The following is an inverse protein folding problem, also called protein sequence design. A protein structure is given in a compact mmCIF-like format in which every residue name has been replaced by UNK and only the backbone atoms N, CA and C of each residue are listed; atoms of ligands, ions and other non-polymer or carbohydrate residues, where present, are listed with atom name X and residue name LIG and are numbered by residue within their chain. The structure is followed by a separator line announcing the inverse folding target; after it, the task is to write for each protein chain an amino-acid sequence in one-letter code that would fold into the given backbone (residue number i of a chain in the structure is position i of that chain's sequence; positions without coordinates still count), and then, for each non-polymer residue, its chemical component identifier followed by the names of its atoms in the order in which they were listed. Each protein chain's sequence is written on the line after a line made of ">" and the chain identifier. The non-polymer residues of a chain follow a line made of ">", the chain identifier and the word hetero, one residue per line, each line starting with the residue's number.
data_IF_215744383115
#
_entry.id   IF_215744383115
#
_cell.length_a   1.000
_cell.length_b   1.000
_cell.length_c   1.000
_cell.angle_alpha   90.00
_cell.angle_beta   90.00
_cell.angle_gamma   90.00
#
_symmetry.space_group_name_H-M   'P 1'
#
loop_
_entity.id
_entity.type
_entity.pdbx_description
1 polymer ?
#
# COMPACT_ATOMS: atom_id res chain seq x y z
N UNK A 1 3.35 -3.58 -14.61
CA UNK A 1 3.22 -2.56 -14.31
C UNK A 1 4.44 -1.75 -13.17
N UNK A 2 5.02 -0.57 -13.96
CA UNK A 2 6.94 0.04 -13.73
C UNK A 2 6.37 1.09 -12.96
N UNK A 3 7.53 1.51 -12.40
CA UNK A 3 7.63 3.09 -11.46
C UNK A 3 7.03 4.07 -12.76
N UNK A 4 8.26 3.82 -13.66
CA UNK A 4 7.67 4.99 -14.48
C UNK A 4 6.43 5.29 -15.23
N UNK A 5 5.74 3.93 -14.89
CA UNK A 5 4.04 3.96 -15.64
C UNK A 5 3.12 4.77 -14.68
N UNK A 6 3.45 4.95 -13.77
CA UNK A 6 2.52 6.12 -12.47
C UNK A 6 2.52 7.78 -12.82
N UNK A 7 1.77 8.09 -13.35
CA UNK A 7 1.45 9.49 -13.69
C UNK A 7 2.02 10.71 -12.79
N UNK A 8 2.94 11.42 -13.20
CA UNK A 8 3.65 12.20 -12.66
C UNK A 8 2.96 13.05 -11.48
N UNK A 9 1.59 13.70 -12.14
CA UNK A 9 1.00 14.21 -11.46
C UNK A 9 0.33 13.73 -10.77
N UNK A 10 0.15 12.59 -10.05
CA UNK A 10 -0.70 11.98 -9.60
C UNK A 10 0.20 11.43 -8.41
N UNK A 11 1.87 11.28 -8.85
CA UNK A 11 2.74 11.21 -7.78
C UNK A 11 3.17 12.07 -6.89
N UNK A 12 3.05 13.13 -7.76
CA UNK A 12 3.47 14.32 -7.01
C UNK A 12 2.52 14.89 -6.11
N UNK A 13 0.92 15.02 -6.59
CA UNK A 13 -0.29 15.36 -6.03
C UNK A 13 0.00 14.50 -4.30
N UNK A 14 0.18 13.63 -4.45
CA UNK A 14 0.19 12.63 -3.59
C UNK A 14 0.99 12.40 -2.29
N UNK A 15 2.51 12.78 -2.99
CA UNK A 15 3.55 13.07 -2.35
C UNK A 15 2.84 14.60 -1.64
N UNK A 16 2.70 15.55 -2.19
CA UNK A 16 2.78 16.81 -1.38
C UNK A 16 1.23 16.62 -0.20
N UNK A 17 -0.20 15.93 -0.56
CA UNK A 17 -0.86 15.52 0.52
C UNK A 17 -0.63 14.90 1.15
N UNK A 18 -0.07 14.23 1.24
CA UNK A 18 0.51 13.41 2.02
C UNK A 18 1.06 14.08 3.47
N UNK A 19 2.07 14.95 2.72
CA UNK A 19 3.23 16.16 3.72
C UNK A 19 2.39 16.86 3.90
N UNK A 20 1.77 17.86 3.42
CA UNK A 20 0.71 18.62 3.86
C UNK A 20 -0.39 18.14 5.25
N UNK A 21 -0.99 17.23 4.63
CA UNK A 21 -1.86 16.50 5.73
C UNK A 21 -0.96 16.20 6.79
N UNK A 22 0.32 15.34 7.18
CA UNK A 22 0.65 15.59 8.55
C UNK A 22 1.37 16.78 9.27
N UNK A 23 1.88 17.44 8.17
CA UNK A 23 2.19 19.26 8.67
C UNK A 23 1.04 19.89 9.09
N UNK A 24 -0.14 19.37 8.74
CA UNK A 24 -1.04 19.98 9.38
C UNK A 24 -1.83 19.95 10.40
N UNK A 25 -1.56 18.59 10.81
CA UNK A 25 -1.52 18.20 12.46
C UNK A 25 -0.76 18.66 13.33
N UNK A 26 0.23 18.70 13.08
CA UNK A 26 1.35 19.44 14.02
C UNK A 26 0.70 20.04 15.09
N UNK A 27 0.52 20.81 15.41
CA UNK A 27 -0.65 21.42 16.62
C UNK A 27 -1.26 20.04 17.34
N UNK A 28 -1.90 19.32 16.76
CA UNK A 28 -2.66 18.64 17.30
C UNK A 28 -2.08 17.38 17.89
N UNK A 29 -0.54 17.18 17.22
CA UNK A 29 0.04 16.20 17.76
C UNK A 29 0.92 16.57 18.89
N UNK A 30 1.22 18.10 19.02
CA UNK A 30 2.17 19.06 19.62
C UNK A 30 1.24 18.69 21.29
N UNK A 31 -0.11 19.11 21.18
CA UNK A 31 -1.21 19.37 22.08
C UNK A 31 -1.18 17.75 23.06
N UNK A 32 -1.46 17.22 22.18
CA UNK A 32 -1.60 15.33 22.45
C UNK A 32 -0.42 14.53 23.32
N UNK A 33 0.61 15.55 22.54
CA UNK A 33 2.19 15.03 23.31
C UNK A 33 2.47 15.96 24.60
N UNK A 34 1.46 17.03 24.61
CA UNK A 34 1.95 17.93 26.11
C UNK A 34 1.27 17.37 26.96
N UNK A 35 -0.47 17.04 26.13
CA UNK A 35 -0.81 16.63 26.98
C UNK A 35 -0.46 15.00 27.79
N UNK A 36 -0.27 14.55 27.35
CA UNK A 36 0.31 13.10 27.66
C UNK A 36 1.42 13.43 28.57
N UNK A 37 2.19 14.35 28.19
CA UNK A 37 3.71 14.16 28.86
C UNK A 37 3.98 16.21 29.20
N UNK A 38 3.10 16.58 30.42
CA UNK A 38 2.85 17.83 30.48
C UNK A 38 4.17 18.58 31.31
N UNK A 39 4.82 18.14 32.14
CA UNK A 39 6.04 18.18 32.61
C UNK A 39 7.30 16.95 33.12
N UNK A 40 8.04 17.27 33.64
CA UNK A 40 9.27 16.69 33.84
C UNK A 40 9.11 15.59 35.09
N UNK A 41 8.25 15.66 35.75
CA UNK A 41 7.82 14.61 36.43
C UNK A 41 6.74 13.09 35.50
N UNK A 42 5.90 13.94 34.71
CA UNK A 42 5.50 12.75 33.72
C UNK A 42 6.17 11.96 32.71
N UNK A 43 7.64 13.08 32.20
CA UNK A 43 8.44 12.80 31.53
C UNK A 43 9.04 11.55 31.98
N UNK A 44 9.73 11.60 33.26
CA UNK A 44 9.90 10.74 34.40
C UNK A 44 9.18 9.14 34.25
N UNK A 45 8.11 9.12 34.85
CA UNK A 45 7.23 8.47 34.94
C UNK A 45 6.58 7.51 33.48
N UNK A 46 6.33 8.34 32.37
CA UNK A 46 6.57 7.78 31.10
C UNK A 46 7.26 7.22 30.01
N UNK A 47 8.28 8.06 30.17
CA UNK A 47 9.23 7.60 29.09
C UNK A 47 11.01 7.11 30.36
N UNK A 48 11.27 7.94 31.29
CA UNK A 48 12.43 6.91 31.60
C UNK A 48 12.24 5.98 32.57
N UNK A 49 11.25 5.66 33.26
CA UNK A 49 11.19 5.15 34.34
C UNK A 49 10.88 3.59 33.39
N UNK A 50 10.17 3.11 32.39
CA UNK A 50 9.62 2.02 31.17
C UNK A 50 10.94 1.97 30.51
N UNK A 51 11.45 2.98 30.31
CA UNK A 51 12.82 2.67 29.65
C UNK A 51 14.06 2.22 30.52
N UNK A 52 13.84 1.96 31.56
CA UNK A 52 15.09 1.63 32.29
C UNK A 52 14.38 0.30 32.74
N UNK A 53 13.24 0.22 32.72
CA UNK A 53 12.82 -1.36 32.82
C UNK A 53 13.03 -2.50 31.83
N UNK A 54 12.71 -1.92 30.92
CA UNK A 54 13.12 -2.26 29.32
C UNK A 54 14.27 -2.98 29.05
N UNK A 55 15.28 -1.95 29.46
CA UNK A 55 16.61 -1.72 29.13
C UNK A 55 17.29 -3.13 30.31
N UNK A 56 16.29 -3.25 30.86
CA UNK A 56 17.68 -4.08 32.34
C UNK A 56 16.93 -5.21 31.78
N UNK A 57 15.78 -5.76 30.94
CA UNK A 57 15.73 -7.08 30.49
C UNK A 57 16.17 -7.58 29.20
N UNK A 58 16.75 -6.56 28.39
CA UNK A 58 17.99 -7.07 27.75
C UNK A 58 19.02 -7.37 28.05
N UNK A 59 19.76 -6.51 28.63
CA UNK A 59 21.68 -6.49 29.26
C UNK A 59 21.34 -7.74 30.52
N UNK A 60 21.83 -9.15 29.94
CA UNK A 60 22.79 -10.30 30.67
C UNK A 60 22.92 -9.69 32.12
N UNK A 61 22.26 -10.01 33.55
CA UNK A 61 22.29 -9.32 34.88
C UNK A 61 23.84 -9.75 35.35
N UNK A 62 24.60 -10.87 34.83
CA UNK A 62 25.81 -11.46 35.66
C UNK A 62 26.85 -10.98 34.45
N UNK A 63 26.51 -10.18 33.65
CA UNK A 63 27.77 -9.17 33.08
C UNK A 63 28.33 -7.96 34.19
N UNK A 64 29.51 -8.39 34.56
CA UNK A 64 30.32 -7.38 35.49
C UNK A 64 30.06 -6.08 35.15
N UNK A 65 29.93 -5.15 34.26
CA UNK A 65 29.60 -3.58 34.64
C UNK A 65 27.47 -3.11 33.84
N UNK A 66 26.79 -4.41 34.62
CA UNK A 66 25.30 -4.91 34.20
C UNK A 66 24.94 -3.52 35.72
N UNK A 67 24.97 -2.92 36.40
CA UNK A 67 24.83 -2.08 37.31
C UNK A 67 25.06 -1.06 36.86
N UNK A 68 26.28 -0.99 36.77
CA UNK A 68 27.09 0.60 36.19
C UNK A 68 26.12 0.80 35.01
N UNK A 69 26.18 0.23 33.92
CA UNK A 69 25.50 0.77 32.85
C UNK A 69 23.61 0.98 32.57
N UNK A 70 23.11 0.20 33.69
CA UNK A 70 22.06 0.31 34.27
C UNK A 70 22.08 1.56 35.24
N UNK A 71 22.59 1.91 35.83
CA UNK A 71 22.75 3.36 36.35
C UNK A 71 23.10 4.27 35.76
N UNK A 72 24.17 4.06 34.84
CA UNK A 72 24.61 5.42 33.62
C UNK A 72 23.01 5.70 32.77
N UNK A 73 22.19 4.71 32.37
CA UNK A 73 21.40 5.05 31.93
C UNK A 73 20.40 5.70 32.30
N UNK A 74 20.01 4.91 33.30
CA UNK A 74 19.17 5.79 34.65
C UNK A 74 19.28 7.65 34.40
N UNK A 75 20.17 7.67 34.88
CA UNK A 75 20.42 9.11 34.97
C UNK A 75 20.50 9.83 33.16
N UNK A 76 21.34 9.05 32.51
CA UNK A 76 21.17 10.06 31.22
C UNK A 76 19.87 10.18 30.87
N UNK A 77 18.82 9.25 30.91
CA UNK A 77 17.46 9.47 30.47
C UNK A 77 16.67 9.88 31.16
N UNK A 78 16.97 10.17 33.34
CA UNK A 78 16.54 11.59 33.54
C UNK A 78 17.23 12.50 33.89
N UNK A 79 18.31 12.87 33.10
CA UNK A 79 18.50 14.12 32.95
C UNK A 79 17.87 14.78 31.68
N UNK A 80 17.79 13.54 30.86
CA UNK A 80 17.19 14.14 29.83
C UNK A 80 15.67 15.50 29.62
N UNK A 81 14.93 15.38 30.59
CA UNK A 81 13.53 15.43 31.19
C UNK A 81 13.46 17.24 31.27
N UNK A 82 14.09 17.94 31.38
CA UNK A 82 14.41 19.32 30.95
C UNK A 82 14.56 19.55 29.81
N UNK A 83 16.00 18.76 29.29
CA UNK A 83 16.06 19.41 27.87
C UNK A 83 14.91 19.27 26.72
N UNK A 84 13.76 17.88 26.78
CA UNK A 84 13.07 17.34 26.09
C UNK A 84 11.94 18.33 26.45
N UNK A 85 11.56 18.74 27.41
CA UNK A 85 10.48 19.70 27.96
C UNK A 85 10.41 21.10 26.91
N UNK A 86 12.22 21.79 27.27
CA UNK A 86 12.64 23.00 26.63
C UNK A 86 12.72 23.29 25.49
N UNK A 87 12.58 21.86 24.36
CA UNK A 87 12.95 21.64 23.05
C UNK A 87 11.58 20.96 22.44
N UNK A 88 10.63 20.66 22.86
CA UNK A 88 9.17 19.58 22.08
C UNK A 88 9.01 20.47 21.54
N UNK A 89 8.56 21.70 22.52
CA UNK A 89 7.86 22.71 21.55
C UNK A 89 8.28 23.72 20.39
N UNK A 90 9.49 24.00 20.54
CA UNK A 90 10.74 24.21 19.31
C UNK A 90 11.06 23.35 17.88
N UNK A 91 10.65 21.84 18.00
CA UNK A 91 11.09 20.83 17.69
C UNK A 91 9.66 21.22 16.63
N UNK A 92 8.35 21.27 17.38
CA UNK A 92 7.19 21.32 16.46
C UNK A 92 7.61 22.73 16.11
N UNK A 93 8.22 23.59 16.17
CA UNK A 93 7.61 24.78 15.16
C UNK A 93 7.93 24.51 13.45
N UNK A 94 7.23 25.96 13.00
CA UNK A 94 7.64 26.05 11.89
C UNK A 94 9.10 25.89 11.20
N UNK A 95 8.82 24.92 9.82
CA UNK A 95 10.66 24.57 9.99
C UNK A 95 10.96 23.67 10.82
N UNK A 96 11.03 23.28 11.78
CA UNK A 96 11.38 22.94 12.95
C UNK A 96 11.84 21.30 12.43
N UNK A 97 12.47 20.53 13.20
CA UNK A 97 13.08 19.23 13.25
C UNK A 97 11.30 18.03 12.62
N UNK A 98 10.11 18.09 13.47
CA UNK A 98 9.50 17.63 12.95
C UNK A 98 9.01 17.74 11.12
N UNK A 99 8.72 19.22 11.08
CA UNK A 99 8.28 19.02 9.53
C UNK A 99 9.49 18.72 8.44
N UNK A 100 11.06 18.87 9.34
CA UNK A 100 12.19 18.63 8.45
C UNK A 100 12.17 16.93 8.66
N UNK A 101 12.05 16.21 9.32
CA UNK A 101 11.61 14.69 9.59
C UNK A 101 10.55 14.42 8.52
N UNK A 102 9.45 14.70 8.64
CA UNK A 102 8.28 14.32 7.69
C UNK A 102 8.98 14.76 6.00
N UNK A 103 9.70 15.48 5.37
CA UNK A 103 9.93 15.84 4.40
C UNK A 103 11.02 14.83 3.88
N UNK A 104 12.35 14.66 4.89
CA UNK A 104 13.38 13.51 4.79
C UNK A 104 12.71 12.08 4.93
N UNK A 105 11.30 11.89 4.93
CA UNK A 105 10.61 10.70 4.88
C UNK A 105 9.97 10.68 3.51
N UNK A 106 9.40 11.59 2.86
CA UNK A 106 8.65 11.65 2.27
C UNK A 106 8.95 10.88 0.71
N UNK A 107 10.09 10.51 0.47
CA UNK A 107 11.11 9.57 -0.48
C UNK A 107 10.52 8.10 -0.28
N UNK A 108 10.60 7.78 1.39
CA UNK A 108 10.34 6.38 1.77
C UNK A 108 8.90 5.65 1.62
N UNK A 109 8.35 7.03 2.20
CA UNK A 109 6.84 6.89 1.80
C UNK A 109 6.25 6.61 0.32
N UNK A 110 7.10 7.52 -0.49
CA UNK A 110 6.09 7.31 -1.95
C UNK A 110 7.24 6.18 -2.49
N UNK A 111 8.15 5.46 -2.18
CA UNK A 111 8.41 4.34 -2.61
C UNK A 111 7.31 2.93 -1.93
N UNK A 112 7.16 3.33 -1.09
CA UNK A 112 6.07 2.18 -0.20
C UNK A 112 4.84 1.82 -1.34
N UNK A 113 4.29 3.79 -1.31
CA UNK A 113 2.95 3.72 -2.35
C UNK A 113 3.06 3.38 -3.72
N UNK A 114 4.35 3.29 -4.32
CA UNK A 114 4.57 2.70 -5.43
C UNK A 114 4.08 1.36 -5.82
N UNK A 115 4.97 0.58 -5.10
CA UNK A 115 4.58 -0.79 -4.40
C UNK A 115 3.31 -1.10 -4.50
N UNK A 116 2.49 -1.07 -3.37
CA UNK A 116 0.88 -0.61 -3.33
C UNK A 116 0.16 -0.11 -4.35
N UNK A 117 0.49 0.65 -5.51
CA UNK A 117 0.32 0.99 -6.34
C UNK A 117 -0.01 0.07 -7.48
N UNK A 118 0.92 -0.08 -7.49
CA UNK A 118 1.61 -0.95 -8.58
C UNK A 118 0.63 -2.62 -8.60
N UNK A 119 0.23 -3.03 -7.53
CA UNK A 119 -0.49 -4.22 -7.03
C UNK A 119 -2.25 -3.49 -6.79
N UNK A 120 -2.41 -2.94 -6.05
CA UNK A 120 -4.07 -2.60 -5.50
C UNK A 120 -4.35 -1.84 -6.78
N UNK A 121 -3.95 -0.91 -7.30
CA UNK A 121 -4.08 0.44 -7.78
C UNK A 121 -4.45 0.97 -7.07
N UNK A 122 -5.03 2.30 -7.84
CA UNK A 122 -5.89 3.41 -7.36
C UNK A 122 -7.53 3.45 -7.88
N UNK A 123 -8.07 3.72 -7.08
CA UNK A 123 -9.35 3.50 -7.18
C UNK A 123 -10.01 4.90 -7.21
N UNK A 124 -9.60 6.02 -6.74
CA UNK A 124 -10.18 7.28 -7.59
C UNK A 124 -9.89 7.65 -8.83
N UNK A 125 -8.43 7.20 -9.38
CA UNK A 125 -8.16 7.61 -10.77
C UNK A 125 -8.29 6.31 -11.63
N UNK A 126 -8.46 5.40 -11.23
CA UNK A 126 -8.90 4.21 -11.74
C UNK A 126 -7.15 3.62 -12.65
N UNK A 127 -6.65 3.72 -11.63
CA UNK A 127 -5.53 3.47 -12.10
C UNK A 127 -4.82 1.46 -11.76
N UNK A 128 -3.53 1.23 -12.66
CA UNK A 128 -3.77 -0.08 -12.26
C UNK A 128 -4.67 -1.18 -12.98
N UNK A 129 -3.77 -2.52 -13.11
CA UNK A 129 -4.44 -3.48 -14.08
C UNK A 129 -5.86 -3.85 -13.39
N UNK A 130 -5.86 -4.12 -12.36
CA UNK A 130 -7.31 -4.70 -11.76
C UNK A 130 -8.31 -4.00 -11.38
N UNK A 131 -8.24 -2.46 -11.19
CA UNK A 131 -9.79 -1.51 -11.75
C UNK A 131 -10.01 -1.60 -13.30
N UNK A 132 -8.96 -2.07 -14.20
CA UNK A 132 -9.55 -1.99 -15.71
C UNK A 132 -9.60 -3.36 -16.20
N UNK A 133 -9.47 -4.15 -15.65
CA UNK A 133 -10.02 -5.33 -15.69
C UNK A 133 -11.50 -5.59 -15.29
N UNK A 134 -11.54 -4.62 -14.07
CA UNK A 134 -13.31 -4.67 -13.86
C UNK A 134 -13.60 -3.73 -14.88
N UNK A 135 -13.52 -2.93 -15.16
CA UNK A 135 -14.00 -1.58 -16.34
C UNK A 135 -14.70 -2.33 -17.84
N UNK A 136 -13.68 -3.61 -18.16
CA UNK A 136 -13.37 -4.21 -19.06
C UNK A 136 -14.89 -5.33 -18.47
N UNK A 137 -14.63 -5.76 -18.18
CA UNK A 137 -15.73 -7.20 -18.03
C UNK A 137 -16.99 -6.81 -17.27
N UNK A 138 -16.82 -5.38 -17.22
CA UNK A 138 -18.11 -4.76 -16.69
C UNK A 138 -18.68 -3.95 -17.83
N UNK A 139 -18.36 -3.89 -18.96
CA UNK A 139 -18.54 -3.81 -20.18
C UNK A 139 -18.46 -1.75 -20.72
N UNK A 140 -17.79 -1.01 -19.95
CA UNK A 140 -17.39 -0.13 -19.62
C UNK A 140 -16.23 0.91 -20.96
N UNK A 141 -16.92 0.14 -21.81
CA UNK A 141 -15.81 1.05 -22.63
C UNK A 141 -15.34 2.09 -22.90
N UNK A 142 -16.20 3.47 -22.56
CA UNK A 142 -15.88 4.61 -23.05
C UNK A 142 -15.33 4.99 -21.97
N UNK A 143 -15.32 4.57 -20.72
CA UNK A 143 -14.24 4.61 -18.83
C UNK A 143 -13.39 3.65 -19.10
N UNK A 144 -12.91 2.71 -19.37
CA UNK A 144 -11.70 2.30 -20.08
C UNK A 144 -10.90 3.07 -20.94
N UNK A 145 -11.31 3.82 -22.10
CA UNK A 145 -10.42 4.30 -23.02
C UNK A 145 -9.79 5.83 -22.25
N UNK A 146 -10.83 6.52 -21.27
CA UNK A 146 -10.51 7.72 -20.28
C UNK A 146 -9.43 7.39 -19.58
N UNK A 147 -9.46 5.94 -19.00
CA UNK A 147 -8.37 5.40 -18.09
C UNK A 147 -6.98 4.79 -18.66
N UNK A 148 -6.67 4.06 -20.34
CA UNK A 148 -6.17 3.60 -20.50
C UNK A 148 -4.79 4.47 -20.38
N UNK A 149 -3.60 3.68 -20.31
CA UNK A 149 -2.29 4.23 -20.48
C UNK A 149 -1.93 4.10 -22.08
N UNK A 150 -0.84 4.50 -22.21
CA UNK A 150 0.14 4.31 -23.70
C UNK A 150 0.10 3.06 -24.16
N UNK A 151 0.42 1.99 -22.90
CA UNK A 151 1.16 0.63 -23.11
C UNK A 151 -0.14 -0.50 -23.21
N UNK A 152 -1.25 0.23 -22.79
CA UNK A 152 -2.66 -0.93 -22.50
C UNK A 152 -2.98 -1.03 -23.67
N UNK A 153 -3.05 -2.27 -24.21
CA UNK A 153 -3.61 -3.00 -25.56
C UNK A 153 -4.86 -3.20 -25.34
N UNK A 154 -5.57 -2.15 -25.99
CA UNK A 154 -7.30 -2.57 -26.16
C UNK A 154 -7.25 -3.23 -27.53
N UNK A 155 -8.11 -4.26 -27.90
CA UNK A 155 -8.76 -4.40 -29.34
C UNK A 155 -10.51 -4.77 -29.08
N UNK A 156 -11.23 -4.17 -29.98
CA UNK A 156 -12.59 -4.68 -29.97
C UNK A 156 -13.13 -3.24 -28.98
N UNK A 157 -14.40 -4.17 -28.32
CA UNK A 157 -14.86 -3.21 -27.62
C UNK A 157 -15.28 -4.02 -26.43
N UNK A 158 -15.51 -3.77 -25.47
CA UNK A 158 -15.60 -4.31 -23.88
C UNK A 158 -17.50 -4.06 -23.79
N UNK A 159 -17.82 -5.85 -23.69
CA UNK A 159 -19.24 -5.82 -23.44
C UNK A 159 -19.88 -6.29 -22.22
N UNK A 160 -20.72 -6.25 -21.46
CA UNK A 160 -21.00 -6.38 -19.66
C UNK A 160 -20.66 -8.37 -20.27
N UNK A 161 -19.94 -8.97 -19.07
CA UNK A 161 -20.19 -10.53 -19.79
C UNK A 161 -21.25 -11.06 -18.23
N UNK A 162 -21.39 -10.31 -17.56
CA UNK A 162 -21.86 -11.16 -16.16
C UNK A 162 -23.60 -10.36 -16.24
N UNK A 163 -24.71 -11.15 -16.04
CA UNK A 163 -26.25 -11.27 -15.75
C UNK A 163 -26.20 -9.92 -14.44
N UNK A 164 -26.93 -9.27 -14.73
CA UNK A 164 -27.35 -7.60 -14.00
C UNK A 164 -27.75 -8.06 -12.18
N UNK A 165 -28.18 -9.19 -11.89
CA UNK A 165 -27.94 -9.15 -10.58
C UNK A 165 -27.08 -10.19 -9.83
N UNK A 166 -25.75 -10.41 -10.47
CA UNK A 166 -24.63 -10.68 -10.20
C UNK A 166 -23.39 -9.89 -10.37
N UNK A 167 -23.42 -9.22 -11.72
CA UNK A 167 -22.13 -8.26 -11.75
C UNK A 167 -21.60 -7.50 -10.57
N UNK A 168 -22.17 -6.95 -10.16
CA UNK A 168 -21.70 -5.93 -9.42
C UNK A 168 -20.91 -7.02 -7.72
N UNK A 169 -21.59 -8.16 -7.16
CA UNK A 169 -20.46 -8.88 -6.37
C UNK A 169 -19.84 -9.80 -6.94
N UNK A 170 -19.63 -10.57 -8.29
CA UNK A 170 -18.33 -11.09 -9.01
C UNK A 170 -17.70 -10.12 -9.39
N UNK A 171 -18.01 -8.76 -10.06
CA UNK A 171 -16.70 -7.68 -10.65
C UNK A 171 -15.95 -7.54 -9.25
N UNK A 172 -16.68 -7.39 -7.88
CA UNK A 172 -15.68 -6.97 -6.22
C UNK A 172 -14.81 -8.38 -6.06
N UNK A 173 -15.35 -9.08 -6.30
CA UNK A 173 -14.50 -10.48 -5.87
C UNK A 173 -13.60 -10.85 -7.28
N UNK A 174 -13.44 -10.45 -8.40
CA UNK A 174 -12.86 -10.41 -9.39
C UNK A 174 -11.53 -9.64 -9.00
N UNK A 175 -11.93 -8.91 -8.62
CA UNK A 175 -10.87 -7.33 -7.83
C UNK A 175 -10.16 -7.89 -6.99
N UNK A 176 -10.68 -8.03 -6.26
CA UNK A 176 -10.21 -8.71 -4.40
C UNK A 176 -9.35 -10.11 -5.24
N UNK A 177 -9.57 -11.03 -5.99
CA UNK A 177 -8.57 -12.45 -6.71
C UNK A 177 -7.51 -11.22 -7.03
N UNK A 178 -7.60 -10.63 -8.45
CA UNK A 178 -6.79 -9.96 -8.82
C UNK A 178 -5.31 -9.21 -8.20
N UNK A 179 -6.02 -7.92 -6.95
CA UNK A 179 -5.21 -7.60 -6.37
C UNK A 179 -4.45 -8.82 -5.43
N UNK A 180 -5.04 -9.75 -4.64
CA UNK A 180 -4.45 -10.77 -4.29
C UNK A 180 -3.42 -11.37 -4.74
N UNK A 181 -3.68 -11.63 -5.90
CA UNK A 181 -2.67 -12.91 -7.06
C UNK A 181 -1.64 -11.86 -7.44
N UNK A 182 -2.26 -10.72 -7.54
CA UNK A 182 -0.64 -9.36 -8.74
C UNK A 182 0.05 -9.30 -7.30
N UNK A 183 -0.38 -9.10 -6.02
CA UNK A 183 0.44 -8.53 -4.88
C UNK A 183 1.54 -9.87 -4.92
N UNK A 184 1.32 -11.42 -4.47
CA UNK A 184 1.75 -12.87 -4.42
C UNK A 184 2.98 -12.60 -5.45
N UNK A 185 2.62 -12.65 -6.72
CA UNK A 185 3.48 -12.79 -7.71
C UNK A 185 4.53 -11.56 -7.65
N UNK A 186 3.80 -10.41 -7.64
CA UNK A 186 5.10 -9.33 -7.86
C UNK A 186 6.15 -9.68 -6.58
N UNK A 187 5.72 -10.25 -5.67
CA UNK A 187 6.41 -10.56 -4.45
C UNK A 187 7.34 -11.15 -4.40
N UNK A 188 7.10 -12.46 -4.92
CA UNK A 188 7.72 -13.62 -5.46
C UNK A 188 9.12 -13.36 -6.21
N UNK A 189 8.32 -12.21 -7.34
CA UNK A 189 9.61 -12.21 -8.63
C UNK A 189 10.10 -11.14 -7.76
N UNK A 190 10.24 -10.37 -7.10
CA UNK A 190 11.04 -9.38 -6.60
C UNK A 190 11.73 -9.83 -5.13
N UNK A 191 11.32 -11.33 -5.02
CA UNK A 191 12.18 -12.27 -3.77
C UNK A 191 13.18 -13.09 -5.08
N UNK A 192 13.06 -13.18 -6.15
CA UNK A 192 13.49 -14.04 -6.71
C UNK A 192 12.90 -15.09 -6.81
N UNK A 193 12.43 -15.90 -6.23
CA UNK A 193 11.33 -17.04 -5.69
C UNK A 193 10.12 -17.48 -7.47
N UNK A 194 10.12 -18.83 -7.40
CA UNK A 194 8.77 -19.13 -8.51
C UNK A 194 8.16 -18.90 -8.12
N UNK A 195 7.24 -18.06 -9.11
CA UNK A 195 5.64 -17.75 -9.26
C UNK A 195 4.76 -18.06 -10.02
N UNK A 196 4.94 -19.13 -10.94
CA UNK A 196 4.21 -19.76 -11.76
C UNK A 196 3.12 -20.89 -11.39
N UNK A 197 3.14 -21.14 -10.10
CA UNK A 197 2.17 -22.00 -9.57
C UNK A 197 1.29 -20.91 -9.30
N UNK A 198 1.94 -19.86 -8.69
CA UNK A 198 0.99 -18.19 -8.29
C UNK A 198 0.25 -18.41 -9.19
N UNK A 199 0.19 -18.16 -10.25
CA UNK A 199 -0.33 -17.68 -11.66
C UNK A 199 -1.43 -19.06 -12.11
N UNK A 200 -0.83 -19.94 -11.93
CA UNK A 200 -1.49 -20.88 -12.25
C UNK A 200 -3.19 -21.22 -11.24
N UNK A 201 -2.69 -21.04 -9.74
CA UNK A 201 -3.56 -20.86 -8.66
C UNK A 201 -4.14 -20.10 -8.92
N UNK A 202 -4.09 -18.56 -9.12
CA UNK A 202 -4.89 -17.64 -8.91
C UNK A 202 -6.14 -17.33 -10.15
N UNK A 203 -4.93 -18.16 -11.66
CA UNK A 203 -6.10 -18.12 -13.12
C UNK A 203 -7.37 -18.99 -12.49
N UNK A 204 -7.09 -20.24 -12.20
CA UNK A 204 -8.02 -21.25 -11.78
C UNK A 204 -9.05 -20.63 -11.27
N UNK A 205 -8.90 -19.81 -9.53
CA UNK A 205 -9.91 -19.11 -9.25
C UNK A 205 -10.69 -18.14 -9.96
N UNK A 206 -10.01 -17.00 -10.60
CA UNK A 206 -10.53 -16.07 -11.89
C UNK A 206 -11.46 -17.04 -12.60
N UNK A 207 -11.27 -17.88 -13.56
CA UNK A 207 -11.69 -18.88 -14.26
C UNK A 207 -12.98 -19.44 -13.74
N UNK A 208 -13.36 -20.09 -12.29
CA UNK A 208 -14.48 -20.62 -11.39
C UNK A 208 -15.55 -19.42 -11.34
N UNK A 209 -15.39 -18.39 -11.52
CA UNK A 209 -16.42 -17.01 -11.67
C UNK A 209 -16.58 -16.20 -12.77
N UNK A 210 -15.16 -16.35 -13.86
CA UNK A 210 -15.64 -15.46 -14.79
C UNK A 210 -16.24 -16.65 -16.14
N UNK A 211 -15.69 -17.59 -16.06
CA UNK A 211 -16.07 -18.84 -16.99
C UNK A 211 -17.93 -19.59 -16.37
N UNK A 212 -17.76 -19.23 -14.94
CA UNK A 212 -19.13 -19.74 -14.51
C UNK A 212 -20.19 -19.18 -15.52
N UNK A 213 -21.04 -20.61 -15.98
CA UNK A 213 -22.00 -20.47 -16.40
C UNK A 213 -23.60 -19.88 -15.91
N UNK A 214 -23.57 -20.14 -14.78
CA UNK A 214 -24.26 -19.53 -13.63
C UNK A 214 -24.41 -17.79 -13.75
N UNK A 215 -23.35 -17.36 -13.90
CA UNK A 215 -23.14 -15.77 -13.58
C UNK A 215 -23.11 -15.52 -15.41
N UNK A 216 -23.07 -15.55 -16.00
CA UNK A 216 -22.55 -15.28 -17.39
C UNK A 216 -23.93 -14.92 -17.95
N UNK A 217 -23.93 -14.24 -18.73
CA UNK A 217 -25.52 -14.00 -20.18
C UNK A 217 -25.35 -15.00 -21.12
N UNK A 218 -26.65 -14.89 -21.52
CA UNK A 218 -26.85 -15.72 -22.84
C UNK A 218 -25.85 -14.84 -23.91
N UNK A 219 -25.57 -16.00 -24.76
CA UNK A 219 -25.30 -15.24 -25.98
C UNK A 219 -23.25 -14.99 -25.71
N UNK A 220 -22.64 -15.31 -24.67
CA UNK A 220 -21.52 -15.15 -24.18
C UNK A 220 -20.69 -16.31 -24.67
N UNK A 221 -19.51 -16.52 -25.05
CA UNK A 221 -18.69 -18.02 -25.16
C UNK A 221 -18.13 -18.18 -23.71
N UNK A 222 -18.23 -19.02 -22.52
CA UNK A 222 -17.68 -18.90 -21.58
C UNK A 222 -16.30 -19.67 -21.54
N UNK A 223 -16.09 -20.22 -22.52
CA UNK A 223 -15.23 -21.03 -22.77
C UNK A 223 -13.80 -20.37 -23.37
N UNK A 224 -14.02 -19.29 -23.88
CA UNK A 224 -13.19 -18.10 -24.96
C UNK A 224 -13.43 -16.93 -24.21
N UNK A 225 -13.98 -17.00 -22.95
CA UNK A 225 -14.38 -15.37 -22.36
C UNK A 225 -13.13 -15.72 -20.73
N UNK A 226 -12.65 -15.02 -20.43
CA UNK A 226 -11.40 -15.26 -19.37
C UNK A 226 -11.07 -13.56 -18.68
N UNK A 227 -10.51 -13.69 -17.50
CA UNK A 227 -9.38 -12.36 -16.94
C UNK A 227 -8.34 -13.24 -16.34
N UNK A 228 -7.12 -13.21 -16.82
CA UNK A 228 -5.67 -14.15 -16.46
C UNK A 228 -5.08 -13.12 -16.17
N UNK A 229 -3.92 -13.69 -15.32
CA UNK A 229 -2.90 -12.58 -14.81
C UNK A 229 -2.03 -13.62 -15.94
N UNK A 230 -0.80 -12.75 -16.38
CA UNK A 230 -0.11 -13.38 -17.21
C UNK A 230 1.40 -13.04 -16.88
N UNK A 231 2.18 -13.51 -17.14
CA UNK A 231 3.71 -12.80 -17.38
C UNK A 231 4.45 -12.25 -18.87
N UNK A 232 4.38 -11.60 -18.92
CA UNK A 232 5.40 -11.41 -20.53
C UNK A 232 6.73 -11.43 -19.97
N UNK A 233 7.72 -12.69 -20.78
CA UNK A 233 8.84 -12.52 -20.60
C UNK A 233 9.88 -11.63 -21.36
N UNK A 234 8.95 -11.02 -22.53
CA UNK A 234 9.54 -10.21 -23.55
C UNK A 234 9.94 -8.71 -22.76
N UNK A 235 8.63 -8.10 -22.48
CA UNK A 235 8.66 -6.98 -21.54
C UNK A 235 8.76 -7.18 -19.95
N UNK A 236 9.57 -8.36 -19.76
CA UNK A 236 9.79 -8.86 -18.25
C UNK A 236 8.73 -8.00 -16.84
N UNK A 237 7.18 -8.37 -17.52
CA UNK A 237 6.01 -7.50 -16.98
C UNK A 237 4.82 -8.69 -16.18
N UNK A 238 4.64 -8.96 -15.01
CA UNK A 238 2.89 -9.22 -15.05
C UNK A 238 1.57 -8.42 -15.34
N UNK A 239 0.92 -8.59 -16.20
CA UNK A 239 0.15 -8.15 -16.35
C UNK A 239 -1.72 -8.51 -16.70
N UNK A 240 -2.62 -8.49 -16.66
CA UNK A 240 -3.94 -9.14 -16.54
C UNK A 240 -4.73 -8.90 -18.05
N UNK A 241 -4.84 -9.94 -18.33
CA UNK A 241 -5.10 -9.94 -19.77
C UNK A 241 -7.04 -10.51 -19.11
N UNK A 242 -7.81 -9.92 -20.68
CA UNK A 242 -9.16 -9.71 -20.61
C UNK A 242 -9.42 -10.08 -21.99
N UNK A 243 -10.21 -11.35 -22.30
CA UNK A 243 -10.40 -11.57 -23.16
C UNK A 243 -12.12 -11.82 -23.19
N UNK A 244 -13.14 -11.54 -23.67
CA UNK A 244 -14.10 -11.45 -24.02
C UNK A 244 -14.73 -11.62 -25.67
N UNK A 245 -15.98 -13.06 -25.48
CA UNK A 245 -16.20 -13.83 -26.95
C UNK A 245 -17.75 -13.90 -26.55
N UNK A 246 -17.88 -13.70 -27.61
CA UNK A 246 -19.65 -14.04 -28.05
C UNK A 246 -19.72 -15.43 -29.04
N UNK A 247 -20.81 -16.09 -28.77
CA UNK A 247 -21.46 -17.33 -29.20
C UNK A 247 -21.51 -17.05 -30.82
#
# INVERSE_FOLDING_TARGET
>A
MDESDIPTDLRERIRDDWYNAIKGKRSKILDRLLRAIPDTVKYVERIAEPGYEGISEVFNPNWVKYNRVLRKYKAKVTRGKDIWHGRVSSAFAEGGAFEQGIYAKMDTYMNNMVTIWRIVGDKDTIFGPAPKAVLALGGKAKVLEAVKLAKDTVTGTPINIFKPEHATRILSTVDQILIEGLNAILLAKEAELPFDALITDYNAILDSYVKNTAFIKSGIDANNTFCHIEYDAVNDVVQVVVQEATL
#
